data_IF_505327315575
#
_entry.id   IF_505327315575
#
_cell.length_a   1.000
_cell.length_b   1.000
_cell.length_c   1.000
_cell.angle_alpha   90.00
_cell.angle_beta   90.00
_cell.angle_gamma   90.00
#
_symmetry.space_group_name_H-M   'P 1'
#
loop_
_entity.id
_entity.type
_entity.pdbx_description
1 polymer ?
#
# COMPACT_ATOMS: atom_id res chain seq x y z
N UNK A 1 9.78 -13.00 -9.41
CA UNK A 1 9.09 -13.32 -8.54
C UNK A 1 10.17 -13.30 -7.10
N UNK A 2 10.74 -14.56 -6.63
CA UNK A 2 12.00 -14.60 -5.96
C UNK A 2 13.00 -13.79 -6.60
N UNK A 3 13.50 -12.99 -5.64
CA UNK A 3 15.09 -12.47 -5.77
C UNK A 3 16.26 -13.92 -6.05
N UNK A 4 17.39 -13.70 -6.52
CA UNK A 4 18.25 -14.65 -6.36
C UNK A 4 18.71 -14.47 -4.69
N UNK A 5 19.46 -15.50 -4.09
CA UNK A 5 20.00 -15.14 -2.90
C UNK A 5 20.63 -13.70 -2.06
N UNK A 6 21.14 -13.04 -3.29
CA UNK A 6 22.27 -12.09 -2.91
C UNK A 6 20.95 -10.95 -3.01
N UNK A 7 20.07 -10.71 -3.40
CA UNK A 7 19.07 -9.97 -3.53
C UNK A 7 19.58 -9.01 -4.69
N UNK A 8 20.41 -9.42 -5.49
CA UNK A 8 20.81 -8.48 -6.92
C UNK A 8 20.48 -8.60 -7.93
N UNK A 9 19.28 -9.72 -8.46
CA UNK A 9 18.75 -10.09 -9.49
C UNK A 9 16.97 -11.11 -9.03
N UNK A 10 16.46 -11.01 -10.42
CA UNK A 10 15.11 -12.13 -10.56
C UNK A 10 15.05 -13.17 -10.57
N UNK A 11 14.57 -14.31 -10.24
CA UNK A 11 14.44 -15.50 -10.16
C UNK A 11 13.60 -15.59 -11.62
N UNK A 12 13.64 -16.32 -12.61
CA UNK A 12 12.89 -16.83 -13.68
C UNK A 12 11.04 -16.95 -13.78
N UNK A 13 10.87 -17.01 -11.86
CA UNK A 13 9.24 -16.78 -11.61
C UNK A 13 8.86 -15.99 -11.45
N UNK A 14 7.65 -15.69 -11.89
CA UNK A 14 6.67 -14.15 -11.88
C UNK A 14 5.26 -14.83 -12.18
N UNK A 15 4.54 -14.28 -11.22
CA UNK A 15 3.12 -14.05 -11.23
C UNK A 15 2.64 -12.61 -11.40
N UNK A 16 1.70 -12.22 -12.50
CA UNK A 16 1.15 -11.13 -12.78
C UNK A 16 0.22 -11.18 -11.76
N UNK A 17 0.13 -10.20 -10.99
CA UNK A 17 -1.43 -9.51 -10.40
C UNK A 17 -2.20 -8.38 -10.56
N UNK A 18 -3.33 -8.09 -10.24
CA UNK A 18 -4.33 -6.84 -10.51
C UNK A 18 -4.35 -6.26 -11.86
N UNK A 19 -4.00 -7.38 -12.98
CA UNK A 19 -4.15 -7.16 -14.27
C UNK A 19 -4.95 -6.26 -15.06
N UNK A 20 -5.31 -5.07 -15.57
CA UNK A 20 -5.70 -4.22 -16.03
C UNK A 20 -6.71 -3.21 -14.70
N UNK A 21 -5.79 -3.37 -13.61
CA UNK A 21 -5.97 -2.55 -12.52
C UNK A 21 -5.62 -0.94 -12.37
N UNK A 22 -4.63 -1.28 -13.51
CA UNK A 22 -3.64 0.55 -13.36
C UNK A 22 -3.73 0.79 -11.93
N UNK A 23 -2.83 0.04 -10.97
CA UNK A 23 -2.50 0.40 -10.13
C UNK A 23 -1.02 0.38 -9.86
N UNK A 24 -0.48 1.42 -8.87
CA UNK A 24 1.06 1.56 -8.63
C UNK A 24 1.86 1.95 -7.22
N UNK A 25 2.30 1.84 -6.68
CA UNK A 25 3.36 2.64 -5.54
C UNK A 25 2.71 1.51 -4.07
N UNK A 26 2.74 0.07 -4.46
CA UNK A 26 2.85 -0.59 -3.90
C UNK A 26 3.54 -0.75 -2.56
N UNK A 27 2.48 -1.00 -1.37
CA UNK A 27 3.56 -0.97 -0.17
C UNK A 27 2.73 -2.26 0.52
N UNK A 28 3.67 -3.65 0.91
CA UNK A 28 3.31 -4.87 0.70
C UNK A 28 4.27 -5.30 2.55
N UNK A 29 3.07 -5.55 2.88
CA UNK A 29 3.42 -6.35 4.44
C UNK A 29 2.35 -7.66 4.79
N UNK A 30 2.74 -8.23 5.91
CA UNK A 30 2.29 -9.10 5.83
C UNK A 30 1.77 -9.54 7.48
N UNK A 31 0.77 -9.96 8.32
CA UNK A 31 -0.06 -10.41 9.50
C UNK A 31 -0.75 -11.51 9.10
N UNK A 32 -0.53 -12.19 10.74
CA UNK A 32 -1.24 -13.56 10.69
C UNK A 32 -1.40 -14.35 9.52
N UNK A 33 -0.29 -14.58 9.30
CA UNK A 33 0.11 -15.55 7.81
C UNK A 33 -0.44 -14.72 6.61
N UNK A 34 -1.24 -13.68 6.45
CA UNK A 34 -2.07 -12.88 5.22
C UNK A 34 -1.12 -11.75 4.95
N UNK A 35 -0.58 -11.82 3.51
CA UNK A 35 0.11 -10.63 2.90
C UNK A 35 -1.06 -9.57 2.13
N UNK A 36 -0.51 -7.90 2.81
CA UNK A 36 -1.57 -7.34 2.62
C UNK A 36 -0.78 -6.41 1.64
N UNK A 37 -1.37 -5.82 0.61
CA UNK A 37 -0.63 -4.47 -0.14
C UNK A 37 -1.85 -3.27 -0.47
N UNK A 38 -0.90 -2.16 -0.56
CA UNK A 38 -1.80 -0.71 -0.11
C UNK A 38 -1.01 -0.15 -1.95
N UNK A 39 -2.10 -0.01 -2.70
CA UNK A 39 -1.55 0.41 -3.86
C UNK A 39 -2.47 1.95 -3.60
N UNK A 40 -1.80 3.05 -4.87
CA UNK A 40 -2.12 3.94 -5.54
C UNK A 40 -3.04 3.97 -6.92
N UNK A 41 -4.40 4.60 -7.63
CA UNK A 41 -4.56 4.79 -9.02
C UNK A 41 -3.02 5.16 -9.75
N UNK A 42 -2.99 4.85 -10.80
CA UNK A 42 -2.34 5.82 -12.35
C UNK A 42 -2.43 7.05 -12.12
N UNK A 43 -2.34 8.45 -11.54
CA UNK A 43 -3.20 9.71 -11.59
C UNK A 43 -1.96 10.74 -11.82
N UNK A 44 -0.64 10.16 -12.11
CA UNK A 44 0.23 11.18 -12.29
C UNK A 44 0.81 11.54 -10.57
N UNK A 45 0.66 12.85 -10.61
CA UNK A 45 1.11 13.48 -9.09
C UNK A 45 -0.39 14.06 -8.47
N UNK A 46 -1.88 13.66 -8.93
CA UNK A 46 -2.68 14.04 -8.19
C UNK A 46 -2.92 12.84 -7.32
N UNK A 47 -3.17 13.05 -6.20
CA UNK A 47 -3.61 12.21 -5.12
C UNK A 47 -4.78 11.37 -5.34
N UNK A 48 -5.44 10.22 -5.18
CA UNK A 48 -6.33 9.67 -5.76
C UNK A 48 -6.57 8.57 -4.22
N UNK A 49 -7.35 7.46 -4.48
CA UNK A 49 -7.98 6.65 -3.77
C UNK A 49 -7.00 5.35 -3.82
N UNK A 50 -6.48 4.85 -2.65
CA UNK A 50 -5.86 3.94 -1.90
C UNK A 50 -6.50 2.48 -2.21
N UNK A 51 -6.43 1.79 -3.02
CA UNK A 51 -6.44 0.08 -2.43
C UNK A 51 -6.21 -0.61 -2.02
N UNK A 52 -6.44 -1.26 -0.71
CA UNK A 52 -5.86 -2.59 0.04
C UNK A 52 -6.22 -3.73 -0.75
N UNK A 53 -5.29 -4.38 -0.81
CA UNK A 53 -5.57 -5.76 -1.06
C UNK A 53 -4.81 -6.76 -0.40
N UNK A 54 -5.70 -8.35 -0.18
CA UNK A 54 -4.98 -9.52 0.02
C UNK A 54 -4.88 -10.61 -0.33
N UNK A 55 -3.97 -11.53 0.09
CA UNK A 55 -3.12 -12.93 -0.14
C UNK A 55 -2.96 -14.11 0.89
N UNK A 56 -3.24 -14.88 0.53
CA UNK A 56 -2.62 -15.82 1.82
C UNK A 56 -1.38 -16.33 1.04
N UNK A 57 -0.86 -16.00 0.16
CA UNK A 57 -0.06 -16.57 -0.68
C UNK A 57 0.82 -15.31 -1.80
N UNK A 58 1.91 -15.14 -1.12
CA UNK A 58 2.40 -13.87 -2.11
C UNK A 58 2.68 -14.24 -3.89
N UNK A 59 2.96 -15.67 -4.25
CA UNK A 59 2.43 -16.08 -5.53
C UNK A 59 0.88 -16.04 -5.89
N UNK A 60 0.43 -16.31 -5.06
CA UNK A 60 -1.37 -16.83 -5.45
C UNK A 60 -2.17 -15.99 -5.79
N UNK A 61 -3.24 -16.27 -5.50
CA UNK A 61 -4.23 -14.81 -6.12
C UNK A 61 -4.20 -13.49 -4.98
N UNK A 62 -4.62 -12.36 -5.42
CA UNK A 62 -4.83 -10.96 -4.63
C UNK A 62 -6.40 -11.10 -4.79
N UNK A 63 -6.97 -10.76 -3.61
CA UNK A 63 -8.17 -10.13 -4.04
C UNK A 63 -8.44 -8.70 -3.29
N UNK A 64 -9.30 -7.66 -4.10
CA UNK A 64 -9.07 -6.02 -3.47
C UNK A 64 -10.27 -6.12 -2.50
N UNK A 65 -9.39 -5.83 -1.46
CA UNK A 65 -10.66 -5.24 -0.10
C UNK A 65 -11.23 -3.91 -0.14
N UNK A 66 -10.69 -3.15 -0.87
CA UNK A 66 -11.29 -1.56 -1.13
C UNK A 66 -10.30 -0.58 -0.67
N UNK A 67 -11.30 0.25 -0.32
CA UNK A 67 -10.27 2.05 0.15
C UNK A 67 -10.30 1.56 1.52
N UNK A 68 -8.54 1.48 2.20
CA UNK A 68 -9.07 1.37 3.96
C UNK A 68 -8.54 2.40 4.20
N UNK A 69 -8.84 3.88 3.64
CA UNK A 69 -8.76 5.10 4.47
C UNK A 69 -10.14 5.31 5.02
N UNK A 70 -10.16 5.57 6.23
CA UNK A 70 -11.17 5.86 7.49
C UNK A 70 -11.21 7.15 8.29
N UNK A 71 -12.46 7.77 8.10
CA UNK A 71 -12.24 8.97 8.87
C UNK A 71 -11.97 10.25 8.11
N UNK A 72 -12.08 11.28 8.82
CA UNK A 72 -11.87 12.60 7.72
C UNK A 72 -13.61 13.25 7.14
N UNK A 73 -13.56 13.88 5.89
CA UNK A 73 -14.39 14.57 5.09
C UNK A 73 -14.01 12.88 3.77
N UNK A 74 -15.04 12.89 2.77
CA UNK A 74 -15.08 11.82 1.81
C UNK A 74 -13.50 12.43 1.12
N UNK A 75 -13.33 13.88 0.70
CA UNK A 75 -12.28 14.12 -0.52
C UNK A 75 -11.00 13.85 0.54
N UNK A 76 -10.89 13.51 1.67
CA UNK A 76 -9.88 13.25 1.79
C UNK A 76 -9.64 11.12 2.31
N UNK A 77 -10.52 10.43 2.63
CA UNK A 77 -10.36 9.06 1.92
C UNK A 77 -10.12 9.27 0.59
N UNK A 78 -11.59 9.80 -0.55
CA UNK A 78 -10.98 9.57 -2.24
C UNK A 78 -9.65 9.90 -2.50
N UNK A 79 -8.85 10.85 -1.61
CA UNK A 79 -7.48 11.67 -1.97
C UNK A 79 -5.78 10.45 -0.87
N UNK A 80 -6.50 9.31 -0.18
CA UNK A 80 -5.62 9.18 0.79
C UNK A 80 -4.77 10.04 1.47
N UNK A 81 -5.63 10.92 2.36
CA UNK A 81 -5.33 12.24 2.77
C UNK A 81 -4.36 13.14 2.10
N UNK A 82 -4.72 13.37 0.80
CA UNK A 82 -3.52 14.08 -0.45
C UNK A 82 -2.17 13.25 0.02
N UNK A 83 -2.24 11.99 -0.20
CA UNK A 83 -0.84 11.12 -0.28
C UNK A 83 -1.00 10.15 -1.07
N UNK A 84 0.57 9.48 -1.56
CA UNK A 84 0.39 8.20 -2.07
C UNK A 84 1.04 7.67 -1.54
N UNK A 85 0.52 5.91 -1.31
CA UNK A 85 1.68 5.43 -0.42
C UNK A 85 2.98 4.94 -1.05
N UNK A 86 3.86 4.83 0.15
CA UNK A 86 5.07 4.33 -0.05
C UNK A 86 5.66 2.89 0.69
N UNK A 87 5.06 2.67 2.08
CA UNK A 87 5.48 1.82 2.95
C UNK A 87 4.53 1.71 4.15
N UNK A 88 4.72 0.64 4.52
CA UNK A 88 4.52 0.33 5.66
C UNK A 88 5.26 -0.63 6.77
N UNK A 89 5.50 -0.50 7.49
CA UNK A 89 6.24 -0.04 8.96
C UNK A 89 5.47 -0.87 9.66
N UNK A 90 5.55 -2.21 10.09
CA UNK A 90 5.18 -2.40 11.17
C UNK A 90 5.51 -2.10 12.87
N UNK A 91 4.77 -1.78 13.65
CA UNK A 91 5.30 -1.32 15.12
C UNK A 91 5.63 -2.71 15.90
N UNK A 92 6.91 -2.09 16.55
CA UNK A 92 7.12 -3.25 17.15
C UNK A 92 6.67 -3.22 18.47
N UNK A 93 6.32 -4.38 19.52
CA UNK A 93 5.26 -4.69 20.78
C UNK A 93 3.62 -4.18 20.09
N UNK A 94 3.53 -4.00 19.13
CA UNK A 94 2.01 -3.84 18.66
C UNK A 94 1.32 -4.68 17.61
N UNK A 95 1.27 -5.83 17.82
CA UNK A 95 0.60 -6.81 16.59
C UNK A 95 -0.84 -6.25 15.99
N UNK A 96 -0.86 -6.16 14.78
CA UNK A 96 -1.42 -6.18 13.94
C UNK A 96 -1.32 -4.13 13.79
N UNK A 97 -0.62 -3.80 14.31
CA UNK A 97 -0.40 -2.22 13.81
C UNK A 97 0.76 -1.71 13.29
N UNK A 98 0.48 -0.86 12.55
CA UNK A 98 1.84 -0.55 11.66
C UNK A 98 1.53 0.91 11.27
N UNK A 99 2.45 1.74 10.52
CA UNK A 99 3.11 2.79 10.50
C UNK A 99 2.43 3.06 9.19
N UNK A 100 1.17 3.31 8.18
CA UNK A 100 1.34 3.84 6.78
C UNK A 100 1.95 4.87 6.45
N UNK A 101 2.72 4.81 5.91
CA UNK A 101 3.83 5.84 5.15
C UNK A 101 3.68 6.15 4.04
N UNK A 102 3.51 7.33 3.36
CA UNK A 102 2.48 8.48 2.11
C UNK A 102 3.62 9.98 1.93
N UNK A 103 3.48 9.75 1.06
CA UNK A 103 4.11 10.86 0.17
C UNK A 103 3.10 12.01 -0.25
N UNK A 104 3.37 13.39 0.16
CA UNK A 104 2.27 14.39 -0.47
C UNK A 104 3.43 15.18 -1.04
N UNK A 105 2.55 14.93 -2.28
CA UNK A 105 3.72 15.33 -3.52
C UNK A 105 3.63 16.68 -4.23
N UNK A 106 4.79 17.62 -3.81
CA UNK A 106 4.53 19.03 -4.41
C UNK A 106 5.38 18.89 -5.85
N UNK A 107 4.96 18.59 -7.25
CA UNK A 107 5.51 18.21 -8.13
C UNK A 107 6.70 19.72 -8.62
N UNK A 108 5.96 20.54 -8.28
CA UNK A 108 6.82 22.12 -8.74
C UNK A 108 8.28 21.80 -8.07
N UNK A 109 8.24 20.82 -6.88
CA UNK A 109 9.91 21.31 -6.07
C UNK A 109 9.49 19.71 -5.58
N UNK A 110 9.81 18.77 -6.05
CA UNK A 110 9.82 17.03 -5.29
C UNK A 110 10.48 17.86 -4.19
N UNK A 111 11.80 18.30 -3.73
CA UNK A 111 12.29 18.39 -2.74
C UNK A 111 12.04 18.90 -1.38
N UNK A 112 10.54 19.85 -1.59
CA UNK A 112 9.46 20.47 -0.75
C UNK A 112 8.20 19.64 -0.33
N UNK A 113 8.70 18.43 -0.70
CA UNK A 113 7.56 17.62 -0.65
C UNK A 113 7.62 17.26 0.67
N UNK A 114 6.23 16.27 1.48
CA UNK A 114 5.78 15.70 2.71
C UNK A 114 5.51 15.01 3.00
N UNK A 115 5.76 14.36 3.86
CA UNK A 115 5.27 12.88 4.30
C UNK A 115 3.93 12.75 5.15
N UNK A 116 3.05 11.98 5.20
CA UNK A 116 1.93 11.29 5.77
C UNK A 116 2.08 10.10 6.15
N UNK A 117 2.29 10.15 8.15
CA UNK A 117 2.32 9.17 8.07
C UNK A 117 1.20 8.90 9.19
N UNK A 118 0.53 7.97 9.38
CA UNK A 118 -0.65 7.84 9.80
C UNK A 118 -0.73 5.89 10.44
N UNK A 119 -1.60 5.97 11.66
CA UNK A 119 -1.47 4.33 12.15
C UNK A 119 -2.02 3.56 11.37
N UNK A 120 -2.40 2.43 10.66
CA UNK A 120 -3.17 1.51 10.34
C UNK A 120 -2.71 0.30 11.18
N UNK A 121 -4.34 -0.08 11.01
CA UNK A 121 -4.47 -1.30 12.10
C UNK A 121 -5.09 -2.37 11.13
N UNK A 122 -4.31 -3.57 11.06
CA UNK A 122 -5.37 -4.79 10.60
C UNK A 122 -5.89 -5.66 11.71
N UNK A 123 -7.40 -4.99 11.98
CA UNK A 123 -8.66 -6.05 12.79
C UNK A 123 -9.42 -6.65 11.68
N UNK A 124 -10.11 -7.49 12.42
CA UNK A 124 -11.30 -8.83 11.45
C UNK A 124 -12.15 -7.22 10.63
N UNK A 125 -13.09 -7.32 10.24
CA UNK A 125 -14.53 -6.77 9.36
C UNK A 125 -14.32 -4.88 10.05
N UNK A 126 -14.37 -4.15 9.68
CA UNK A 126 -15.02 -2.89 10.47
C UNK A 126 -16.28 -2.89 11.07
N UNK A 127 -16.51 -2.98 12.03
CA UNK A 127 -17.38 -2.76 12.74
C UNK A 127 -18.43 -1.31 12.56
#
# INVERSE_FOLDING_TARGET
GPLTEDYLDVTDTVKPILIGQHREAPALFKHGGTYYMITSGCTGWAPNEALAHASDSIMGRWETLGNPCVGGSQIFRETTFFSQSTFVLPLQGLPGYFMFMADRWKPADLRDSRYVWLPLRVAGAAD
#
